data_IF_217590860021
#
_entry.id   IF_217590860021
#
_cell.length_a   1.000
_cell.length_b   1.000
_cell.length_c   1.000
_cell.angle_alpha   90.00
_cell.angle_beta   90.00
_cell.angle_gamma   90.00
#
_symmetry.space_group_name_H-M   'P 1'
#
loop_
_entity.id
_entity.type
_entity.pdbx_description
1 polymer ?
#
# COMPACT_ATOMS: atom_id res chain seq x y z
N UNK A 1 6.14 74.08 -21.05
CA UNK A 1 5.27 73.45 -19.46
C UNK A 1 4.44 72.21 -19.91
N UNK A 2 4.30 71.65 -20.73
CA UNK A 2 3.73 70.16 -20.92
C UNK A 2 4.72 69.11 -20.97
N UNK A 3 5.91 68.86 -20.31
CA UNK A 3 6.54 68.08 -20.75
C UNK A 3 7.08 66.93 -19.87
N UNK A 4 6.29 67.77 -18.51
CA UNK A 4 6.90 67.14 -16.69
C UNK A 4 5.35 66.14 -16.32
N UNK A 5 4.54 66.65 -16.67
CA UNK A 5 2.78 65.64 -16.14
C UNK A 5 3.55 64.39 -16.70
N UNK A 6 3.86 63.76 -18.45
CA UNK A 6 3.69 63.07 -18.92
C UNK A 6 4.60 61.89 -18.35
N UNK A 7 5.67 62.64 -18.40
CA UNK A 7 6.98 61.67 -17.27
C UNK A 7 6.53 61.39 -15.58
N UNK A 8 6.03 61.93 -14.85
CA UNK A 8 5.25 61.73 -13.99
C UNK A 8 4.11 60.36 -13.80
N UNK A 9 2.99 61.25 -14.93
CA UNK A 9 2.22 59.98 -14.85
C UNK A 9 2.36 58.58 -15.52
N UNK A 10 3.74 58.55 -16.16
CA UNK A 10 4.72 56.96 -16.54
C UNK A 10 5.25 56.52 -15.36
N UNK A 11 5.95 57.34 -14.98
CA UNK A 11 6.36 56.60 -13.35
C UNK A 11 5.59 56.10 -12.43
N UNK A 12 4.15 56.84 -12.23
CA UNK A 12 3.61 56.24 -11.57
C UNK A 12 2.87 55.02 -12.06
N UNK A 13 2.28 54.74 -13.23
CA UNK A 13 1.99 53.96 -13.89
C UNK A 13 2.68 53.00 -13.76
N UNK A 14 3.97 52.76 -14.19
CA UNK A 14 4.99 51.92 -14.35
C UNK A 14 5.02 51.29 -12.53
N UNK A 15 5.33 52.38 -11.68
CA UNK A 15 5.05 51.58 -10.54
C UNK A 15 4.48 51.17 -10.09
N UNK A 16 2.74 51.14 -10.14
CA UNK A 16 1.48 51.04 -10.19
C UNK A 16 1.55 49.22 -10.23
N UNK A 17 1.58 49.22 -11.84
CA UNK A 17 2.04 48.24 -12.71
C UNK A 17 3.09 47.06 -12.03
N UNK A 18 3.81 47.35 -11.87
CA UNK A 18 5.27 46.41 -11.77
C UNK A 18 5.12 46.26 -10.22
N UNK A 19 4.36 47.12 -9.37
CA UNK A 19 3.90 46.65 -7.79
C UNK A 19 3.37 45.65 -7.69
N UNK A 20 1.61 45.72 -8.38
CA UNK A 20 0.72 45.11 -8.44
C UNK A 20 0.92 43.43 -9.21
N UNK A 21 1.32 43.56 -10.33
CA UNK A 21 2.02 42.03 -11.21
C UNK A 21 2.86 41.68 -10.39
N UNK A 22 4.10 42.62 -9.90
CA UNK A 22 5.46 41.84 -8.97
C UNK A 22 4.41 41.11 -7.48
N UNK A 23 3.57 42.00 -6.54
CA UNK A 23 2.85 41.25 -5.69
C UNK A 23 2.00 39.73 -6.32
N UNK A 24 1.41 39.69 -7.42
CA UNK A 24 0.63 38.79 -7.64
C UNK A 24 1.22 37.99 -8.02
N UNK A 25 2.50 37.64 -8.45
CA UNK A 25 3.30 37.04 -9.04
C UNK A 25 3.98 36.36 -7.72
N UNK A 26 4.73 37.01 -6.69
CA UNK A 26 5.18 36.74 -5.38
C UNK A 26 3.87 36.10 -4.87
N UNK A 27 2.65 36.19 -4.89
CA UNK A 27 1.80 35.67 -3.97
C UNK A 27 1.51 34.12 -4.53
N UNK A 28 1.85 34.22 -5.54
CA UNK A 28 1.34 32.66 -6.60
C UNK A 28 2.28 32.10 -6.36
N UNK A 29 3.87 32.22 -6.40
CA UNK A 29 4.95 31.71 -5.88
C UNK A 29 5.03 30.86 -4.62
N UNK A 30 4.80 32.38 -3.67
CA UNK A 30 4.44 32.01 -2.10
C UNK A 30 3.66 30.73 -2.09
N UNK A 31 2.39 30.80 -2.58
CA UNK A 31 1.15 30.02 -2.49
C UNK A 31 1.75 28.64 -2.97
N UNK A 32 2.46 28.28 -4.10
CA UNK A 32 2.93 27.02 -5.01
C UNK A 32 3.61 26.57 -4.31
N UNK A 33 4.69 27.47 -4.09
CA UNK A 33 6.20 26.64 -2.48
C UNK A 33 5.86 26.13 -1.53
N UNK A 34 4.50 27.34 -0.58
CA UNK A 34 3.96 26.84 0.55
C UNK A 34 3.20 25.36 0.50
N UNK A 35 2.80 25.21 -0.32
CA UNK A 35 1.74 24.02 -0.95
C UNK A 35 2.65 23.19 -1.10
N UNK A 36 3.82 22.77 -1.96
CA UNK A 36 4.81 21.89 -2.00
C UNK A 36 5.78 21.42 -1.09
N UNK A 37 5.76 22.81 -0.04
CA UNK A 37 6.31 22.24 1.10
C UNK A 37 5.81 21.77 2.57
N UNK A 38 4.49 22.29 2.35
CA UNK A 38 3.15 21.85 3.32
C UNK A 38 2.65 20.92 2.97
N UNK A 39 2.91 20.23 1.96
CA UNK A 39 2.20 19.06 1.59
C UNK A 39 2.52 17.74 1.85
N UNK A 40 1.50 16.46 2.28
CA UNK A 40 2.05 15.78 3.22
C UNK A 40 2.94 14.73 1.01
N UNK A 41 4.09 14.21 1.70
CA UNK A 41 4.92 13.19 0.90
C UNK A 41 4.99 11.70 1.17
N UNK A 42 3.65 10.92 0.78
CA UNK A 42 3.83 9.44 0.54
C UNK A 42 4.68 8.80 -0.09
N UNK A 43 5.53 7.57 0.43
CA UNK A 43 6.54 6.33 0.05
C UNK A 43 6.85 5.50 0.36
N UNK A 44 6.90 4.52 -0.13
CA UNK A 44 6.48 3.12 0.47
C UNK A 44 8.77 3.30 0.78
N UNK A 45 8.98 2.57 1.72
CA UNK A 45 10.01 2.00 2.07
C UNK A 45 10.31 0.85 1.47
N UNK A 46 11.65 0.68 0.56
CA UNK A 46 12.39 -0.61 -0.29
C UNK A 46 12.63 -1.63 1.04
N UNK A 47 12.23 -1.99 1.63
CA UNK A 47 12.33 -2.74 2.49
C UNK A 47 11.07 -3.70 3.02
N UNK A 48 10.22 -4.86 2.92
CA UNK A 48 9.41 -5.29 4.08
C UNK A 48 10.13 -5.62 4.63
N UNK A 49 9.24 -5.60 5.97
CA UNK A 49 9.86 -6.36 7.38
C UNK A 49 9.36 -7.28 7.68
N UNK A 50 9.62 -8.20 8.67
CA UNK A 50 8.73 -9.90 8.61
C UNK A 50 8.80 -9.83 9.94
N UNK A 51 7.99 -10.14 10.47
CA UNK A 51 7.85 -10.17 12.00
C UNK A 51 7.26 -11.65 12.24
N UNK A 52 7.64 -12.18 13.69
CA UNK A 52 6.85 -13.43 13.60
C UNK A 52 5.77 -13.23 14.92
N UNK A 53 4.59 -13.70 14.43
CA UNK A 53 3.46 -13.97 15.61
C UNK A 53 3.71 -14.90 16.33
N UNK A 54 3.37 -15.00 17.88
CA UNK A 54 3.71 -16.39 18.54
C UNK A 54 2.10 -16.10 19.14
N UNK A 55 1.59 -17.87 19.59
CA UNK A 55 1.11 -18.07 20.04
C UNK A 55 0.75 -17.59 21.70
N UNK A 56 0.02 -18.04 22.46
CA UNK A 56 0.06 -18.09 24.26
C UNK A 56 1.45 -18.41 24.81
N UNK A 57 2.30 -19.88 24.01
CA UNK A 57 3.22 -20.95 24.58
C UNK A 57 4.12 -20.37 24.26
N UNK A 58 4.19 -19.37 23.43
CA UNK A 58 5.75 -18.97 22.78
C UNK A 58 5.89 -19.68 21.57
N UNK A 59 4.82 -20.58 20.67
CA UNK A 59 5.87 -20.82 19.90
C UNK A 59 5.12 -19.74 18.44
N UNK A 60 6.07 -19.96 17.76
CA UNK A 60 5.95 -19.44 16.12
C UNK A 60 4.55 -20.14 15.34
N UNK A 61 3.34 -19.31 15.53
CA UNK A 61 2.24 -19.33 14.97
C UNK A 61 2.28 -18.66 13.40
N UNK A 62 2.55 -17.63 13.18
CA UNK A 62 2.71 -16.79 12.04
C UNK A 62 3.59 -15.94 11.14
N UNK A 63 4.19 -16.34 10.09
CA UNK A 63 5.19 -15.25 9.84
C UNK A 63 4.84 -14.12 9.09
N UNK A 64 4.76 -13.20 9.66
CA UNK A 64 3.67 -11.76 8.89
C UNK A 64 4.84 -10.78 7.96
N UNK A 65 4.42 -10.31 6.97
CA UNK A 65 5.08 -9.71 5.88
C UNK A 65 4.45 -8.07 5.85
N UNK A 66 5.30 -7.29 6.22
CA UNK A 66 4.53 -6.02 6.01
C UNK A 66 5.65 -5.08 5.54
N UNK A 67 4.85 -3.64 4.63
CA UNK A 67 5.67 -2.87 3.98
C UNK A 67 5.75 -1.60 4.61
N UNK A 68 6.50 -1.17 4.74
CA UNK A 68 6.66 0.61 5.52
C UNK A 68 5.88 1.33 4.62
N UNK A 69 4.99 2.29 5.11
CA UNK A 69 4.65 3.77 4.57
C UNK A 69 5.69 4.88 5.11
N UNK A 70 6.20 5.96 4.62
CA UNK A 70 6.52 6.88 5.15
C UNK A 70 6.05 8.03 4.91
N UNK A 71 5.84 8.77 5.34
CA UNK A 71 5.22 10.76 5.19
C UNK A 71 6.35 11.32 5.45
N UNK A 72 6.91 11.94 4.22
CA UNK A 72 8.40 12.62 4.44
C UNK A 72 7.93 14.10 3.74
N UNK A 73 6.90 14.16 4.12
CA UNK A 73 6.12 15.78 3.59
C UNK A 73 5.78 16.68 4.60
N UNK A 74 5.44 18.00 4.47
CA UNK A 74 5.60 19.24 5.88
C UNK A 74 4.12 18.86 6.46
N UNK A 75 3.18 18.38 6.19
CA UNK A 75 1.96 18.04 6.76
C UNK A 75 1.89 16.04 7.09
N UNK A 76 0.64 16.39 8.09
CA UNK A 76 0.51 14.67 8.45
C UNK A 76 -0.70 14.56 6.62
N UNK A 77 -0.43 13.41 6.37
CA UNK A 77 -1.49 12.68 5.12
C UNK A 77 -2.05 11.68 6.18
N UNK A 78 -3.46 12.44 5.59
CA UNK A 78 -4.99 12.43 6.46
C UNK A 78 -5.79 10.72 5.88
N UNK A 79 -6.07 9.89 6.28
CA UNK A 79 -7.23 8.89 6.05
C UNK A 79 -6.42 7.95 4.88
N UNK A 80 -5.11 7.65 5.49
CA UNK A 80 -4.59 6.67 4.52
C UNK A 80 -5.16 5.37 4.45
N UNK A 81 -5.44 4.94 3.46
CA UNK A 81 -5.98 3.45 3.01
C UNK A 81 -5.16 2.98 2.18
N UNK A 82 -5.15 1.59 2.60
CA UNK A 82 -3.58 0.67 1.52
C UNK A 82 -5.00 -0.18 1.04
N UNK A 83 -4.53 -0.83 -0.57
CA UNK A 83 -5.30 -1.50 -1.18
C UNK A 83 -4.24 -2.48 -1.64
N UNK A 84 -4.65 -4.21 -1.60
CA UNK A 84 -3.80 -4.77 -2.66
C UNK A 84 -4.54 -5.28 -3.72
N UNK A 85 -3.52 -5.01 -5.00
CA UNK A 85 -4.25 -5.71 -6.04
C UNK A 85 -3.75 -6.52 -6.80
N UNK A 86 -4.21 -7.98 -6.67
CA UNK A 86 -3.24 -9.01 -7.73
C UNK A 86 -4.05 -9.91 -8.62
N UNK A 87 -3.27 -10.16 -10.14
CA UNK A 87 -3.67 -10.72 -11.11
C UNK A 87 -3.13 -12.00 -11.22
N UNK A 88 -2.97 -13.05 -11.50
CA UNK A 88 -2.28 -14.38 -11.73
C UNK A 88 -3.41 -15.36 -12.23
N UNK A 89 -2.42 -16.29 -13.06
CA UNK A 89 -3.08 -17.54 -13.82
C UNK A 89 -2.46 -18.99 -12.76
N UNK A 90 -3.14 -19.82 -13.02
CA UNK A 90 -2.35 -21.55 -12.74
C UNK A 90 -3.50 -22.20 -13.99
N UNK A 91 -2.74 -22.49 -14.40
CA UNK A 91 -3.62 -23.76 -15.89
C UNK A 91 -4.45 -22.33 -16.36
N UNK A 92 -5.91 -23.31 -16.24
CA UNK A 92 -6.78 -22.57 -16.98
C UNK A 92 -7.57 -21.60 -15.76
N UNK A 93 -7.24 -21.44 -14.64
CA UNK A 93 -7.42 -20.85 -13.16
C UNK A 93 -6.75 -19.27 -13.45
N UNK A 94 -7.34 -18.45 -13.57
CA UNK A 94 -7.28 -16.97 -13.22
C UNK A 94 -7.72 -16.42 -11.53
N UNK A 95 -6.49 -15.69 -10.91
CA UNK A 95 -6.97 -15.33 -10.02
C UNK A 95 -7.10 -13.86 -10.29
N UNK A 96 -7.81 -13.25 -9.45
CA UNK A 96 -8.20 -11.64 -8.69
C UNK A 96 -8.32 -11.36 -7.64
N UNK A 97 -7.50 -10.92 -6.50
CA UNK A 97 -7.72 -10.07 -5.33
C UNK A 97 -7.05 -8.99 -5.31
N UNK A 98 -8.45 -8.41 -4.91
CA UNK A 98 -8.98 -6.57 -4.87
C UNK A 98 -9.14 -6.24 -3.21
N UNK A 99 -8.03 -5.82 -2.59
CA UNK A 99 -8.17 -6.67 -1.07
C UNK A 99 -8.12 -5.05 -0.41
N UNK A 100 -8.86 -4.50 0.74
CA UNK A 100 -8.53 -3.24 1.28
C UNK A 100 -7.43 -4.10 2.43
N UNK A 101 -6.43 -3.53 2.56
CA UNK A 101 -5.51 -3.99 3.45
C UNK A 101 -5.88 -3.21 5.15
N UNK A 102 -5.34 -3.56 5.72
CA UNK A 102 -5.00 -2.93 7.57
C UNK A 102 -3.63 -2.67 7.83
N UNK A 103 -3.55 -1.48 8.77
CA UNK A 103 -2.30 -1.23 9.34
C UNK A 103 -2.12 -2.31 10.21
N UNK A 104 -1.07 -2.47 10.61
CA UNK A 104 -0.35 -3.06 10.97
C UNK A 104 -0.42 -2.31 12.72
N UNK A 105 -0.66 -1.11 12.85
CA UNK A 105 -0.93 -0.66 14.40
C UNK A 105 -2.10 -0.83 15.13
N UNK A 106 -2.12 -0.75 16.50
CA UNK A 106 -3.21 -1.09 16.99
C UNK A 106 -4.30 -1.88 16.83
N UNK A 107 -5.40 -1.81 16.53
CA UNK A 107 -6.74 -2.73 16.50
C UNK A 107 -6.70 -3.05 15.01
N UNK A 108 -5.81 -2.97 14.12
CA UNK A 108 -5.78 -3.28 12.74
C UNK A 108 -6.49 -2.26 11.90
N UNK A 109 -6.19 -1.20 11.90
CA UNK A 109 -7.19 0.09 11.52
C UNK A 109 -7.12 0.03 9.62
N UNK A 110 -8.04 0.25 9.24
CA UNK A 110 -8.17 0.25 7.74
C UNK A 110 -7.94 1.79 7.33
N UNK A 111 -7.58 2.53 8.27
CA UNK A 111 -7.65 4.30 7.88
C UNK A 111 -6.62 4.88 9.28
N UNK A 112 -5.41 5.42 8.80
CA UNK A 112 -4.48 5.90 9.53
C UNK A 112 -4.19 7.52 9.13
N UNK A 113 -4.00 8.25 10.17
CA UNK A 113 -3.34 9.28 10.09
C UNK A 113 -1.62 9.23 9.94
N UNK A 114 -0.91 9.36 8.94
CA UNK A 114 0.83 9.21 9.01
C UNK A 114 1.29 10.67 9.18
N UNK A 115 1.82 11.28 10.42
CA UNK A 115 2.49 12.27 10.29
C UNK A 115 3.63 12.54 10.35
N UNK A 116 3.78 13.85 9.92
CA UNK A 116 5.53 14.19 9.24
C UNK A 116 6.88 13.63 9.79
N UNK A 117 7.66 12.92 9.28
CA UNK A 117 8.93 11.86 9.45
C UNK A 117 8.21 10.74 10.43
N UNK A 118 6.41 10.47 10.08
CA UNK A 118 6.64 9.32 10.72
C UNK A 118 6.20 7.97 9.51
N UNK A 119 6.39 6.56 10.43
CA UNK A 119 5.88 5.81 9.43
C UNK A 119 5.12 4.82 10.13
N UNK A 120 4.40 4.17 9.08
CA UNK A 120 3.33 3.02 9.34
C UNK A 120 3.77 1.91 8.65
N UNK A 121 3.14 0.72 8.91
CA UNK A 121 3.74 -0.18 8.52
C UNK A 121 1.81 -1.15 7.92
N UNK A 122 1.90 -1.49 6.47
CA UNK A 122 0.61 -2.10 6.12
C UNK A 122 0.57 -3.70 6.02
N UNK A 123 0.05 -4.36 6.59
CA UNK A 123 0.07 -5.60 6.78
C UNK A 123 -0.11 -6.16 4.90
N UNK A 124 0.57 -6.98 4.73
CA UNK A 124 0.42 -7.30 3.60
C UNK A 124 0.12 -9.07 3.12
N UNK A 125 0.73 -10.00 3.69
CA UNK A 125 0.28 -10.82 4.12
C UNK A 125 0.75 -11.81 5.00
N UNK A 126 0.43 -13.29 5.60
CA UNK A 126 1.21 -14.01 6.64
C UNK A 126 0.81 -15.58 5.65
N UNK A 127 2.42 -16.11 6.60
CA UNK A 127 1.88 -18.01 6.67
C UNK A 127 1.59 -18.03 7.73
N UNK A 128 0.98 -19.09 7.80
CA UNK A 128 0.38 -19.66 9.18
C UNK A 128 0.42 -21.03 8.77
N UNK A 129 1.00 -22.07 10.17
CA UNK A 129 0.62 -23.43 9.92
C UNK A 129 -0.41 -23.81 10.75
N UNK A 130 -0.95 -24.55 10.02
CA UNK A 130 -2.59 -25.23 10.24
C UNK A 130 -2.10 -27.08 10.53
N UNK A 131 -2.28 -27.20 11.87
CA UNK A 131 -2.23 -28.89 11.82
C UNK A 131 -3.28 -29.39 11.37
N UNK A 132 -3.17 -30.58 10.77
CA UNK A 132 -3.69 -31.30 10.27
C UNK A 132 -4.94 -31.99 11.22
N UNK A 133 -6.38 -31.59 10.97
CA UNK A 133 -7.44 -32.77 11.67
C UNK A 133 -7.49 -34.37 11.16
N UNK A 134 -6.31 -34.79 12.00
CA UNK A 134 -6.34 -36.27 11.98
C UNK A 134 -5.99 -37.46 12.85
N UNK A 135 -6.45 -38.46 12.57
CA UNK A 135 -5.92 -39.36 13.64
C UNK A 135 -4.08 -39.56 13.45
N UNK A 136 -3.36 -39.81 12.68
CA UNK A 136 -2.30 -39.50 12.45
C UNK A 136 -1.13 -38.24 12.23
N UNK A 137 -0.83 -37.60 12.88
CA UNK A 137 0.43 -36.61 12.90
C UNK A 137 0.79 -36.42 11.37
N UNK A 138 0.16 -35.89 10.51
CA UNK A 138 0.97 -35.50 9.30
C UNK A 138 1.64 -34.23 9.48
N UNK A 139 2.75 -33.94 8.94
CA UNK A 139 3.26 -32.33 8.57
C UNK A 139 2.44 -31.23 8.52
N UNK A 140 2.57 -30.28 9.46
CA UNK A 140 1.68 -29.53 8.95
C UNK A 140 1.95 -29.00 7.81
N UNK A 141 0.72 -28.15 7.16
CA UNK A 141 -0.07 -26.86 6.23
C UNK A 141 0.29 -25.85 5.92
N UNK A 142 0.94 -25.19 5.58
CA UNK A 142 1.10 -24.14 5.46
C UNK A 142 0.45 -23.07 4.62
N UNK A 143 -0.33 -22.20 5.14
CA UNK A 143 -1.62 -21.21 4.17
C UNK A 143 -0.43 -19.98 4.09
N UNK A 144 -0.94 -19.14 3.16
CA UNK A 144 -0.88 -18.28 2.83
C UNK A 144 -2.00 -17.10 2.95
N UNK A 145 -2.14 -16.03 3.87
CA UNK A 145 -3.10 -15.64 4.89
C UNK A 145 -3.30 -13.89 4.09
N UNK A 146 -4.21 -13.18 3.37
CA UNK A 146 -4.25 -12.35 3.05
C UNK A 146 -5.12 -11.61 3.88
N UNK A 147 -4.79 -10.13 4.77
CA UNK A 147 -5.87 -9.93 5.92
C UNK A 147 -7.37 -9.04 4.81
N UNK A 148 -8.02 -9.75 5.61
CA UNK A 148 -9.51 -9.06 4.79
C UNK A 148 -9.94 -8.02 5.55
N UNK A 149 -11.26 -7.65 5.34
CA UNK A 149 -11.40 -6.07 5.56
C UNK A 149 -11.24 -5.99 7.31
N UNK A 150 -11.42 -6.92 7.48
CA UNK A 150 -11.69 -6.66 9.63
C UNK A 150 -9.79 -7.28 10.43
N UNK A 151 -9.24 -7.24 9.43
CA UNK A 151 -7.98 -7.96 9.44
C UNK A 151 -7.24 -9.61 9.26
N UNK A 152 -6.76 -10.04 10.28
CA UNK A 152 -6.37 -11.57 9.92
C UNK A 152 -7.57 -12.01 10.16
N UNK A 153 -6.99 -13.25 9.91
CA UNK A 153 -8.90 -14.29 10.78
C UNK A 153 -10.01 -14.30 10.20
N UNK A 154 -10.41 -13.01 9.32
CA UNK A 154 -11.84 -13.06 8.99
C UNK A 154 -12.21 -14.11 8.08
N UNK A 155 -12.73 -14.27 8.78
CA UNK A 155 -14.23 -14.74 7.08
C UNK A 155 -14.20 -14.39 5.74
N UNK A 156 -13.49 -13.19 5.75
CA UNK A 156 -13.69 -12.06 4.67
C UNK A 156 -13.31 -13.59 3.37
N UNK A 157 -13.53 -13.61 2.05
CA UNK A 157 -13.94 -14.25 1.19
C UNK A 157 -12.81 -13.82 -0.02
N UNK A 158 -11.76 -14.22 -0.52
CA UNK A 158 -11.06 -13.65 -1.54
C UNK A 158 -11.94 -14.15 -3.31
N UNK A 159 -12.26 -12.86 -3.92
CA UNK A 159 -12.99 -13.35 -5.08
C UNK A 159 -11.91 -13.83 -6.39
N UNK A 160 -12.06 -15.20 -6.06
CA UNK A 160 -11.16 -16.12 -7.42
C UNK A 160 -11.77 -15.85 -8.79
N UNK A 161 -12.13 -15.79 -9.72
CA UNK A 161 -12.56 -15.99 -10.84
C UNK A 161 -11.53 -17.07 -11.63
N UNK A 162 -12.74 -18.29 -12.25
CA UNK A 162 -12.29 -19.71 -12.41
C UNK A 162 -13.14 -19.36 -14.10
N UNK A 163 -12.15 -19.40 -14.90
CA UNK A 163 -12.52 -19.96 -16.06
C UNK A 163 -12.98 -21.27 -16.20
N UNK A 164 -14.09 -21.47 -16.78
CA UNK A 164 -14.86 -22.59 -16.76
C UNK A 164 -15.71 -22.29 -18.27
N UNK A 165 -14.72 -23.63 -19.40
CA UNK A 165 -15.29 -23.19 -20.96
C UNK A 165 -15.61 -22.01 -21.42
N UNK A 166 -14.64 -20.72 -21.06
CA UNK A 166 -14.70 -19.75 -21.70
C UNK A 166 -15.57 -18.35 -21.32
N UNK A 167 -16.29 -18.81 -19.74
CA UNK A 167 -17.23 -18.05 -18.55
C UNK A 167 -16.20 -17.98 -17.70
N UNK A 168 -16.43 -16.80 -17.12
CA UNK A 168 -15.62 -16.19 -16.06
C UNK A 168 -16.90 -16.66 -14.71
N UNK A 169 -16.36 -17.62 -13.88
CA UNK A 169 -17.05 -18.23 -12.91
C UNK A 169 -16.18 -17.41 -11.44
N UNK A 170 -17.29 -16.62 -10.86
CA UNK A 170 -16.58 -15.91 -9.56
C UNK A 170 -17.08 -16.93 -8.32
N UNK A 171 -15.95 -18.05 -8.40
CA UNK A 171 -15.54 -18.47 -6.62
C UNK A 171 -15.50 -17.57 -5.63
N UNK A 172 -15.94 -17.46 -4.52
CA UNK A 172 -15.37 -17.35 -3.30
C UNK A 172 -14.54 -18.00 -2.51
N UNK A 173 -13.57 -17.57 -2.50
CA UNK A 173 -12.86 -18.43 -1.57
C UNK A 173 -12.19 -17.97 -0.74
N UNK A 174 -11.96 -18.74 0.38
CA UNK A 174 -11.59 -18.15 1.56
C UNK A 174 -10.17 -17.27 1.39
N UNK A 175 -9.89 -16.38 2.26
CA UNK A 175 -8.71 -15.50 2.34
C UNK A 175 -7.32 -16.00 2.52
N UNK A 176 -7.48 -17.80 2.44
CA UNK A 176 -6.25 -18.42 2.79
C UNK A 176 -6.04 -19.45 1.17
N UNK A 177 -4.64 -19.03 0.98
CA UNK A 177 -4.51 -20.30 -0.27
C UNK A 177 -3.39 -20.99 -0.08
N UNK A 178 -3.27 -22.23 -0.09
CA UNK A 178 -2.33 -23.01 0.18
C UNK A 178 -1.02 -22.46 0.15
N UNK A 179 0.30 -22.29 0.39
CA UNK A 179 1.03 -22.22 0.18
C UNK A 179 1.55 -22.63 -1.18
N UNK A 180 1.70 -24.01 -1.05
CA UNK A 180 2.16 -24.60 -2.52
C UNK A 180 1.20 -24.38 -3.56
N UNK A 181 -0.14 -24.14 -3.32
CA UNK A 181 -0.90 -23.86 -4.57
C UNK A 181 -0.22 -22.11 -4.47
N UNK A 182 0.17 -21.53 -4.05
CA UNK A 182 0.37 -19.48 -4.31
C UNK A 182 1.65 -19.67 -5.05
N UNK A 183 2.60 -20.20 -4.45
CA UNK A 183 3.94 -20.58 -5.16
C UNK A 183 3.62 -21.13 -6.85
N UNK A 184 2.42 -21.84 -7.17
CA UNK A 184 2.55 -22.22 -8.40
C UNK A 184 1.97 -21.09 -9.59
N UNK A 185 0.82 -20.23 -8.49
CA UNK A 185 0.18 -18.91 -9.21
C UNK A 185 1.59 -17.99 -9.94
N UNK A 186 1.40 -18.23 -11.33
CA UNK A 186 2.24 -17.44 -12.09
C UNK A 186 1.42 -16.04 -12.09
N UNK A 187 2.09 -14.95 -11.08
CA UNK A 187 1.64 -13.64 -10.47
C UNK A 187 1.67 -12.60 -11.76
N UNK A 188 1.08 -11.94 -12.54
CA UNK A 188 1.20 -11.43 -13.58
C UNK A 188 1.06 -10.01 -13.13
N UNK A 189 0.44 -9.32 -11.79
CA UNK A 189 0.37 -8.17 -11.12
C UNK A 189 0.39 -8.46 -9.27
N UNK A 190 1.25 -8.02 -8.84
CA UNK A 190 1.31 -7.62 -7.87
C UNK A 190 1.24 -6.12 -7.55
N UNK A 191 0.15 -5.05 -6.61
CA UNK A 191 0.28 -3.90 -6.59
C UNK A 191 0.19 -3.69 -5.28
N UNK A 192 0.89 -2.81 -4.32
CA UNK A 192 -0.32 -2.09 -2.88
C UNK A 192 -0.37 -0.61 -3.38
N UNK A 193 -1.19 -0.36 -3.27
CA UNK A 193 -1.61 1.15 -3.21
C UNK A 193 -2.25 1.80 -1.77
N UNK A 194 -1.46 3.05 -1.77
CA UNK A 194 -2.23 3.66 -0.65
C UNK A 194 -2.51 5.47 -1.08
N UNK A 195 -3.61 5.62 -0.77
CA UNK A 195 -4.35 6.91 -0.84
C UNK A 195 -4.46 7.40 0.22
N UNK A 196 -4.78 8.71 0.42
CA UNK A 196 -4.61 9.78 1.08
C UNK A 196 -5.73 10.95 0.70
N UNK A 197 -6.57 11.54 1.56
CA UNK A 197 -7.52 12.28 1.34
C UNK A 197 -6.44 13.65 0.62
N UNK A 198 -5.30 14.07 1.46
CA UNK A 198 -4.70 15.23 1.14
C UNK A 198 -3.25 14.81 0.28
N UNK A 199 -3.10 14.03 0.02
CA UNK A 199 -1.79 13.44 -0.44
C UNK A 199 -1.62 12.64 -1.90
N UNK A 200 -0.87 12.34 -2.92
CA UNK A 200 -1.12 12.17 -4.13
C UNK A 200 -0.98 10.45 -4.05
N UNK A 201 -2.03 9.84 -4.15
CA UNK A 201 -1.77 8.66 -4.31
C UNK A 201 -0.49 7.98 -4.46
N UNK A 202 0.10 7.06 -3.99
CA UNK A 202 1.40 6.03 -4.07
C UNK A 202 0.82 4.32 -4.60
N UNK A 203 1.85 4.44 -5.51
CA UNK A 203 1.47 2.53 -5.82
C UNK A 203 2.89 1.94 -6.21
N UNK A 204 3.08 0.72 -6.04
CA UNK A 204 4.47 0.26 -6.03
C UNK A 204 4.20 -1.47 -6.37
N UNK A 205 4.75 -1.89 -7.42
CA UNK A 205 4.88 -3.48 -7.61
C UNK A 205 5.84 -4.25 -6.46
N UNK A 206 5.15 -5.33 -6.60
CA UNK A 206 5.67 -6.33 -5.43
C UNK A 206 6.15 -7.38 -6.17
N UNK A 207 7.17 -8.17 -5.66
CA UNK A 207 7.91 -9.02 -6.57
C UNK A 207 7.93 -10.33 -5.23
N UNK A 208 7.08 -11.10 -5.20
CA UNK A 208 7.27 -12.37 -4.21
C UNK A 208 8.24 -13.36 -5.30
N UNK A 209 9.33 -13.35 -4.52
CA UNK A 209 10.67 -14.14 -4.26
C UNK A 209 10.58 -15.56 -3.07
N UNK A 210 10.36 -16.70 -3.94
CA UNK A 210 10.37 -17.85 -3.33
C UNK A 210 12.05 -18.64 -3.40
N UNK A 211 12.67 -18.83 -2.02
CA UNK A 211 13.91 -19.30 -2.06
C UNK A 211 13.49 -20.84 -1.47
N UNK A 212 13.61 -21.65 -2.20
CA UNK A 212 13.09 -23.06 -2.47
C UNK A 212 14.57 -24.01 -1.60
N UNK A 213 15.91 -23.44 -2.01
CA UNK A 213 16.74 -24.20 -1.87
C UNK A 213 17.65 -24.86 -0.53
N UNK A 214 16.77 -24.44 0.71
CA UNK A 214 17.44 -25.08 1.60
C UNK A 214 15.50 -25.90 2.89
N UNK A 215 14.49 -26.17 1.90
CA UNK A 215 13.73 -27.03 2.54
C UNK A 215 13.03 -25.84 3.57
N UNK A 216 14.15 -25.25 3.67
CA UNK A 216 12.53 -23.65 4.21
C UNK A 216 12.48 -23.26 3.48
N UNK A 217 10.82 -22.66 3.22
CA UNK A 217 9.89 -21.72 2.33
C UNK A 217 10.72 -21.02 3.07
N UNK A 218 11.62 -19.78 2.22
CA UNK A 218 12.20 -18.53 2.35
C UNK A 218 11.36 -17.84 1.60
N UNK A 219 10.39 -17.10 1.60
CA UNK A 219 9.01 -16.55 1.23
C UNK A 219 9.99 -15.20 1.34
N UNK A 220 10.35 -14.12 0.43
CA UNK A 220 10.65 -12.53 0.60
C UNK A 220 10.28 -11.76 -0.41
N UNK A 221 9.52 -10.21 0.18
CA UNK A 221 8.60 -9.66 -0.75
C UNK A 221 9.78 -8.48 -0.86
N UNK A 222 9.91 -7.74 -2.19
CA UNK A 222 10.85 -7.40 -2.90
C UNK A 222 10.22 -6.05 -3.21
N UNK A 223 10.41 -4.64 -3.10
CA UNK A 223 9.37 -3.68 -3.97
C UNK A 223 10.65 -2.86 -4.89
#
# INVERSE_FOLDING_TARGET
MASSNVLVEQVILSGLFGGLFGGLIFALVRDFIWRKVTSPTLRFVKSATTDFETDSEGDIDARVFRIPVENTGGSAATNCKPELNMEGSLGDKSYAVNQRLTWAEGDNPQRITINTDERAEVGLLRIIAEESEGPIQTAPSFYVEIPGRDGWGSDDSVTVWEYEDGKAVSASVPNKIELGEFTQIEWETVQITVTAENASKITETIDFNLDTERGMVGFSVEL
#
